data_IF_016055034233
#
_entry.id   IF_016055034233
#
_cell.length_a   1.000
_cell.length_b   1.000
_cell.length_c   1.000
_cell.angle_alpha   90.00
_cell.angle_beta   90.00
_cell.angle_gamma   90.00
#
_symmetry.space_group_name_H-M   'P 1'
#
loop_
_entity.id
_entity.type
_entity.pdbx_description
1 polymer ?
#
# COMPACT_ATOMS: atom_id res chain seq x y z
N UNK A 1 25.50 -0.47 -2.93
CA UNK A 1 24.49 -0.48 -1.56
C UNK A 1 24.47 1.61 -1.62
N UNK A 2 23.79 2.10 -2.41
CA UNK A 2 23.75 3.37 -2.33
C UNK A 2 23.90 4.54 -1.69
N UNK A 3 24.68 4.38 -0.20
CA UNK A 3 24.09 5.26 1.20
C UNK A 3 23.89 6.58 0.80
N UNK A 4 23.75 7.56 -0.11
CA UNK A 4 23.28 8.30 -0.15
C UNK A 4 21.39 8.40 -0.43
N UNK A 5 21.33 7.50 -0.79
CA UNK A 5 19.69 7.10 -1.56
C UNK A 5 19.24 7.35 -0.14
N UNK A 6 19.17 6.57 0.78
CA UNK A 6 18.85 6.04 2.67
C UNK A 6 18.96 7.50 2.93
N UNK A 7 20.04 8.18 2.81
CA UNK A 7 20.26 9.68 3.46
C UNK A 7 19.08 10.61 2.65
N UNK A 8 19.40 10.48 1.16
CA UNK A 8 18.19 11.65 0.84
C UNK A 8 16.79 11.40 1.50
N UNK A 9 16.30 10.00 1.88
CA UNK A 9 14.89 9.85 2.32
C UNK A 9 14.78 9.42 3.92
N UNK A 10 15.74 10.13 4.37
CA UNK A 10 16.03 9.98 5.97
C UNK A 10 14.88 10.67 6.65
N UNK A 11 14.11 11.57 6.23
CA UNK A 11 13.10 12.49 6.20
C UNK A 11 11.78 11.97 6.32
N UNK A 12 11.43 10.63 5.82
CA UNK A 12 9.99 10.23 5.25
C UNK A 12 9.82 8.90 6.13
N UNK A 13 8.83 8.69 6.73
CA UNK A 13 8.26 7.53 7.39
C UNK A 13 7.45 6.79 6.72
N UNK A 14 7.60 5.33 6.63
CA UNK A 14 7.00 4.45 6.09
C UNK A 14 5.63 3.46 6.46
N UNK A 15 4.75 3.80 5.79
CA UNK A 15 3.11 3.32 5.97
C UNK A 15 2.51 2.47 5.18
N UNK A 16 3.17 0.68 4.87
CA UNK A 16 2.98 0.16 3.97
C UNK A 16 1.57 -1.03 3.98
N UNK A 17 1.44 -2.03 3.74
CA UNK A 17 0.60 -2.63 3.91
C UNK A 17 -0.93 -2.83 3.15
N UNK A 18 -1.58 -4.13 3.38
CA UNK A 18 -3.27 -4.29 2.17
C UNK A 18 -3.91 -3.16 2.65
N UNK A 19 -4.94 -3.24 1.41
CA UNK A 19 -5.72 -2.40 1.28
C UNK A 19 -7.19 -2.65 2.60
N UNK A 20 -7.49 -1.72 3.23
CA UNK A 20 -8.34 -2.03 4.43
C UNK A 20 -8.06 -2.26 5.70
N UNK A 21 -6.68 -1.65 5.90
CA UNK A 21 -5.84 -1.75 7.22
C UNK A 21 -6.26 -0.40 7.62
N UNK A 22 -6.61 0.72 7.60
CA UNK A 22 -6.84 1.76 8.12
C UNK A 22 -5.46 2.47 8.16
N UNK A 23 -4.47 2.72 7.21
CA UNK A 23 -3.45 3.11 6.65
C UNK A 23 -3.31 4.72 6.82
N UNK A 24 -4.52 5.24 5.76
CA UNK A 24 -4.71 6.42 5.63
C UNK A 24 -5.79 7.27 7.15
N UNK A 25 -6.16 6.52 7.77
CA UNK A 25 -7.02 6.84 9.33
C UNK A 25 -5.38 7.48 10.14
N UNK A 26 -4.43 6.36 10.12
CA UNK A 26 -3.31 6.31 11.13
C UNK A 26 -2.45 7.51 10.53
N UNK A 27 -2.79 7.49 9.16
CA UNK A 27 -1.28 8.57 8.48
C UNK A 27 -1.83 10.20 9.02
N UNK A 28 -3.28 9.76 8.27
CA UNK A 28 -4.08 11.68 8.54
C UNK A 28 -3.76 11.92 10.51
N UNK A 29 -4.19 11.11 11.18
CA UNK A 29 -4.14 11.14 12.88
C UNK A 29 -2.36 11.87 13.12
N UNK A 30 -1.48 10.83 12.33
CA UNK A 30 -0.29 11.07 12.67
C UNK A 30 0.18 12.30 11.96
N UNK A 31 -0.32 13.13 10.71
CA UNK A 31 0.25 13.89 10.00
C UNK A 31 -0.66 15.20 10.72
N UNK A 32 -1.47 15.31 11.37
CA UNK A 32 -2.56 16.14 11.92
C UNK A 32 -1.86 16.49 13.39
N UNK A 33 -1.11 15.53 14.12
CA UNK A 33 -0.43 15.67 15.37
C UNK A 33 0.87 15.90 15.64
N UNK A 34 1.43 15.83 14.47
CA UNK A 34 3.24 15.98 14.13
C UNK A 34 3.29 16.94 12.93
N UNK A 35 2.17 17.62 12.47
CA UNK A 35 2.88 18.19 11.36
C UNK A 35 3.71 18.00 10.25
N UNK A 36 3.03 16.52 9.49
CA UNK A 36 3.71 15.93 8.67
C UNK A 36 3.21 16.17 6.98
N UNK A 37 3.60 16.04 5.96
CA UNK A 37 3.19 16.02 4.56
C UNK A 37 2.29 14.43 4.95
N UNK A 38 1.42 14.36 4.30
CA UNK A 38 1.23 13.26 3.47
C UNK A 38 1.78 13.09 2.23
N UNK A 39 2.33 11.66 2.40
CA UNK A 39 2.03 11.25 0.54
C UNK A 39 1.41 10.08 0.22
N UNK A 40 -0.13 9.95 -0.48
CA UNK A 40 -0.65 8.71 -0.76
C UNK A 40 -0.47 8.38 -1.65
N UNK A 41 0.10 7.31 -1.87
CA UNK A 41 0.14 6.01 -3.20
C UNK A 41 -1.18 6.17 -4.33
N UNK A 42 -2.36 5.73 -3.72
CA UNK A 42 -3.39 5.97 -4.39
C UNK A 42 -3.78 6.98 -5.02
N UNK A 43 -3.49 8.64 -4.42
CA UNK A 43 -3.51 9.71 -5.10
C UNK A 43 -2.67 10.05 -6.27
N UNK A 44 -1.84 8.63 -6.59
CA UNK A 44 -0.80 9.01 -7.53
C UNK A 44 -0.34 8.29 -9.06
N UNK A 45 -1.51 7.37 -8.92
CA UNK A 45 -2.56 6.22 -9.71
C UNK A 45 -2.29 6.69 -10.61
N UNK A 46 -3.41 7.92 -11.32
CA UNK A 46 -3.61 7.89 -12.18
C UNK A 46 -2.98 8.41 -13.07
N UNK A 47 -1.81 9.27 -12.53
CA UNK A 47 -0.53 9.88 -13.46
C UNK A 47 0.47 9.38 -13.57
N UNK A 48 0.90 7.93 -12.90
CA UNK A 48 1.91 7.70 -12.97
C UNK A 48 1.65 6.13 -13.79
N UNK A 49 0.07 6.56 -14.31
CA UNK A 49 -0.36 5.58 -15.04
C UNK A 49 0.04 5.79 -16.69
N UNK A 50 -0.37 7.31 -16.82
CA UNK A 50 -0.68 7.88 -17.72
C UNK A 50 1.02 8.13 -18.20
N UNK A 51 2.14 8.15 -17.20
CA UNK A 51 3.37 8.77 -17.46
C UNK A 51 4.14 7.41 -17.33
N UNK A 52 3.94 6.21 -17.47
CA UNK A 52 4.30 5.02 -17.52
C UNK A 52 4.76 4.78 -19.11
N UNK A 53 5.88 4.24 -19.65
CA UNK A 53 6.07 4.01 -20.69
C UNK A 53 6.08 2.25 -21.03
N UNK A 54 5.11 2.10 -21.86
CA UNK A 54 4.72 0.69 -21.80
C UNK A 54 6.04 -0.50 -21.70
N UNK A 55 7.19 -0.10 -22.60
CA UNK A 55 8.53 -1.03 -22.55
C UNK A 55 9.23 -0.91 -20.86
N UNK A 56 8.81 -0.40 -20.34
CA UNK A 56 9.36 -0.05 -18.40
C UNK A 56 8.75 -0.62 -17.74
N UNK A 57 6.76 -0.13 -18.42
CA UNK A 57 5.87 -0.28 -17.01
C UNK A 57 4.77 -1.66 -17.92
N UNK A 58 4.88 -2.60 -18.25
CA UNK A 58 4.16 -2.92 -19.15
C UNK A 58 2.74 -3.77 -18.61
N UNK A 59 3.17 -4.22 -17.10
CA UNK A 59 1.94 -4.58 -16.07
C UNK A 59 1.16 -3.52 -16.01
N UNK A 60 1.37 -1.97 -16.02
CA UNK A 60 0.77 -0.93 -15.47
C UNK A 60 -0.32 -0.60 -16.55
N UNK A 61 0.59 -0.70 -17.91
CA UNK A 61 -0.33 -0.30 -19.37
C UNK A 61 -1.36 -1.40 -18.87
N UNK A 62 -1.06 -2.78 -19.38
CA UNK A 62 -2.28 -3.85 -19.38
C UNK A 62 -3.10 -3.52 -18.94
N UNK A 63 -2.99 -3.66 -17.43
CA UNK A 63 -4.31 -3.23 -16.38
C UNK A 63 -5.51 -2.08 -16.60
N UNK A 64 -4.34 -1.24 -16.56
CA UNK A 64 -4.99 0.54 -17.17
C UNK A 64 -6.38 0.04 -18.25
N UNK A 65 -5.93 -0.92 -19.28
CA UNK A 65 -6.47 -1.16 -20.20
C UNK A 65 -7.46 -2.37 -20.43
N UNK A 66 -7.15 -2.76 -19.32
CA UNK A 66 -8.14 -3.94 -19.00
C UNK A 66 -9.49 -3.68 -19.12
N UNK A 67 -10.31 -4.46 -19.12
CA UNK A 67 -11.78 -4.82 -18.78
C UNK A 67 -12.25 -4.84 -17.42
N UNK A 68 -13.74 -4.96 -17.04
CA UNK A 68 -13.50 -5.47 -15.64
C UNK A 68 -13.58 -6.78 -15.36
N UNK A 69 -13.54 -7.45 -16.49
CA UNK A 69 -13.49 -8.87 -16.87
C UNK A 69 -12.07 -9.93 -16.61
N UNK A 70 -11.46 -8.49 -17.33
CA UNK A 70 -9.73 -8.63 -17.82
C UNK A 70 -9.04 -8.41 -16.38
N UNK A 71 -10.05 -7.62 -15.52
CA UNK A 71 -9.14 -7.43 -13.70
C UNK A 71 -9.55 -8.65 -13.17
N UNK A 72 -10.91 -8.69 -12.94
CA UNK A 72 -11.82 -9.42 -11.80
C UNK A 72 -11.84 -10.81 -12.09
N UNK A 73 -11.94 -10.83 -13.15
CA UNK A 73 -12.55 -12.42 -13.26
C UNK A 73 -11.31 -13.55 -13.80
N UNK A 74 -9.93 -13.69 -13.37
CA UNK A 74 -8.95 -14.20 -13.57
C UNK A 74 -8.77 -14.78 -13.12
N UNK A 75 -7.69 -15.88 -12.34
CA UNK A 75 -7.67 -16.59 -11.10
C UNK A 75 -6.54 -15.55 -10.28
N UNK A 76 -7.07 -15.76 -8.92
CA UNK A 76 -6.93 -14.86 -8.13
C UNK A 76 -4.67 -15.03 -8.25
N UNK A 77 -4.93 -16.33 -8.00
CA UNK A 77 -2.76 -16.02 -7.58
C UNK A 77 -2.24 -15.33 -8.71
N UNK A 78 -3.06 -15.63 -10.55
CA UNK A 78 -2.42 -14.35 -11.23
C UNK A 78 -2.69 -12.85 -10.59
N UNK A 79 -3.82 -12.72 -9.97
CA UNK A 79 -4.24 -11.27 -9.44
C UNK A 79 -2.79 -10.82 -8.81
N UNK A 80 -3.45 -11.71 -7.72
CA UNK A 80 -1.72 -11.38 -6.51
C UNK A 80 -0.53 -11.06 -7.07
N UNK A 81 -0.06 -11.82 -7.84
CA UNK A 81 1.28 -11.83 -8.60
C UNK A 81 1.48 -10.78 -9.40
N UNK A 82 0.49 -10.26 -10.25
CA UNK A 82 0.28 -9.16 -11.25
C UNK A 82 0.63 -8.15 -10.58
N UNK A 83 -0.39 -7.89 -9.02
CA UNK A 83 -0.51 -6.86 -7.97
C UNK A 83 0.97 -6.52 -7.62
N UNK A 84 1.63 -7.45 -7.26
CA UNK A 84 2.61 -7.18 -6.96
C UNK A 84 3.89 -6.48 -7.83
N UNK A 85 3.95 -6.98 -9.39
CA UNK A 85 4.84 -6.30 -10.37
C UNK A 85 3.97 -5.14 -10.86
N UNK A 86 2.95 -4.75 -10.48
CA UNK A 86 2.20 -3.81 -10.81
C UNK A 86 3.31 -2.14 -9.87
N UNK A 87 2.98 -2.55 -8.43
CA UNK A 87 4.01 -2.09 -7.27
C UNK A 87 5.33 -2.06 -7.70
N UNK A 88 5.66 -2.85 -7.98
CA UNK A 88 7.50 -3.17 -8.24
C UNK A 88 8.00 -1.96 -9.55
N UNK A 89 6.94 -2.12 -10.80
CA UNK A 89 6.72 -1.08 -12.08
C UNK A 89 6.54 -0.05 -11.33
N UNK A 90 5.53 0.75 -10.22
CA UNK A 90 5.03 1.84 -10.05
C UNK A 90 6.13 2.68 -8.57
N UNK A 91 6.94 2.12 -7.98
CA UNK A 91 7.66 2.42 -7.01
C UNK A 91 8.65 3.32 -7.76
N UNK A 92 9.45 3.37 -8.74
CA UNK A 92 9.92 4.33 -9.26
C UNK A 92 9.36 5.80 -9.72
N UNK A 93 8.71 5.74 -9.80
CA UNK A 93 7.64 6.92 -10.13
C UNK A 93 6.97 7.84 -8.53
N UNK A 94 7.00 6.95 -7.47
CA UNK A 94 6.73 6.81 -6.15
C UNK A 94 7.89 7.66 -5.56
N UNK A 95 9.37 7.54 -5.66
CA UNK A 95 10.67 7.37 -5.36
C UNK A 95 11.05 8.68 -6.04
N UNK A 96 10.25 9.20 -7.55
CA UNK A 96 10.57 10.31 -8.17
C UNK A 96 9.77 11.80 -7.41
N UNK A 97 8.68 11.30 -7.38
CA UNK A 97 7.74 12.11 -6.55
C UNK A 97 8.18 12.68 -5.03
N UNK A 98 8.65 12.03 -3.96
CA UNK A 98 9.05 11.79 -3.02
C UNK A 98 10.33 12.60 -2.39
N UNK A 99 10.98 12.56 -4.00
CA UNK A 99 12.59 13.41 -3.90
C UNK A 99 12.22 14.68 -4.52
N UNK A 100 11.16 14.56 -5.09
CA UNK A 100 10.86 16.05 -5.52
C UNK A 100 10.28 17.06 -4.40
N UNK A 101 9.97 16.48 -3.29
CA UNK A 101 8.93 16.88 -2.13
C UNK A 101 9.82 17.64 -1.67
N UNK A 102 9.48 18.95 -0.79
CA UNK A 102 10.03 20.00 -0.22
C UNK A 102 10.98 19.56 1.09
N UNK A 103 11.96 19.46 1.35
CA UNK A 103 12.66 18.84 2.93
C UNK A 103 12.43 19.93 4.40
N UNK A 104 11.73 20.60 3.81
CA UNK A 104 11.33 21.73 5.20
C UNK A 104 10.83 20.79 6.38
N UNK A 105 9.88 19.69 5.99
CA UNK A 105 9.18 19.39 6.74
C UNK A 105 9.72 17.52 6.66
N UNK A 106 9.10 16.81 7.59
CA UNK A 106 8.73 15.66 7.56
C UNK A 106 8.19 14.89 6.39
N UNK A 107 7.98 13.43 6.05
CA UNK A 107 6.95 13.39 5.08
C UNK A 107 6.50 12.03 5.91
N UNK A 108 4.85 11.48 5.87
CA UNK A 108 4.89 10.29 6.01
C UNK A 108 4.31 9.71 4.96
N UNK A 109 4.71 8.58 3.74
CA UNK A 109 4.30 8.21 2.50
C UNK A 109 3.72 6.95 3.41
N UNK A 110 2.39 6.74 2.94
CA UNK A 110 1.59 5.68 2.63
C UNK A 110 1.03 4.70 1.40
N UNK A 111 0.89 3.54 1.47
CA UNK A 111 0.47 2.79 0.79
C UNK A 111 0.58 1.43 0.27
N UNK A 112 -0.15 0.63 -0.38
CA UNK A 112 -0.01 -0.60 -0.55
C UNK A 112 1.29 -0.84 -1.53
N UNK A 113 1.65 0.05 -2.31
CA UNK A 113 3.01 0.22 -3.17
C UNK A 113 4.22 -0.14 -2.58
N UNK A 114 4.25 0.35 -0.75
CA UNK A 114 4.95 0.60 -0.48
C UNK A 114 5.98 -0.87 0.64
N UNK A 115 5.77 -1.49 -0.58
CA UNK A 115 6.55 -2.94 0.01
C UNK A 115 7.28 -3.48 0.51
N UNK A 116 7.71 -4.11 1.66
CA UNK A 116 9.02 -4.19 2.19
C UNK A 116 10.60 -4.51 1.40
N UNK A 117 10.26 -5.41 0.45
CA UNK A 117 11.43 -5.74 -0.31
C UNK A 117 12.07 -4.75 -1.29
N UNK A 118 11.09 -3.72 -1.37
CA UNK A 118 11.07 -2.36 -2.12
C UNK A 118 11.47 -1.33 -1.28
N UNK A 119 11.25 -1.27 -0.24
CA UNK A 119 11.90 -0.07 1.30
C UNK A 119 12.88 -0.74 1.47
N UNK A 120 13.36 -1.86 1.35
CA UNK A 120 14.52 -2.65 1.46
C UNK A 120 16.05 -2.29 0.61
N UNK A 121 15.65 -2.27 -0.75
CA UNK A 121 16.20 -2.11 -1.68
C UNK A 121 16.79 -1.04 -1.63
N UNK A 122 16.23 0.03 -1.30
CA UNK A 122 16.91 1.09 -1.21
C UNK A 122 17.20 1.57 0.09
N UNK A 123 17.16 0.80 1.16
CA UNK A 123 18.10 0.91 2.48
C UNK A 123 17.04 1.85 3.60
N UNK A 124 15.81 1.82 3.09
CA UNK A 124 15.46 2.14 4.29
C UNK A 124 15.45 1.79 5.96
N UNK A 125 15.77 2.08 6.69
CA UNK A 125 15.99 1.61 8.40
C UNK A 125 14.49 0.68 8.34
N UNK A 126 14.43 -0.27 9.22
CA UNK A 126 13.21 -1.12 9.81
C UNK A 126 12.47 -0.10 10.44
N UNK A 127 13.14 0.94 11.92
CA UNK A 127 12.43 1.83 12.42
C UNK A 127 11.91 3.23 11.85
N UNK A 128 11.89 3.34 10.58
CA UNK A 128 11.13 4.20 9.30
C UNK A 128 9.95 3.57 9.06
N UNK A 129 9.91 2.31 8.86
CA UNK A 129 8.65 1.66 7.83
C UNK A 129 8.38 0.46 8.90
N UNK A 130 6.63 0.28 8.75
CA UNK A 130 5.97 -0.37 9.74
C UNK A 130 4.51 -0.63 8.31
N UNK A 131 4.17 -1.58 8.70
CA UNK A 131 3.13 -2.55 7.80
C UNK A 131 1.64 -2.75 8.59
N UNK A 132 0.61 -2.39 7.55
CA UNK A 132 -0.63 -2.85 8.26
C UNK A 132 -1.22 -3.69 7.83
N UNK A 133 -1.85 -5.06 8.17
CA UNK A 133 -2.37 -5.87 7.36
C UNK A 133 -3.74 -6.34 8.14
N UNK A 134 -4.87 -6.24 7.37
CA UNK A 134 -6.01 -6.39 7.76
C UNK A 134 -6.06 -8.21 8.06
N UNK A 135 -6.88 -8.71 9.31
CA UNK A 135 -7.74 -10.32 9.22
C UNK A 135 -8.50 -10.42 8.11
N UNK A 136 -8.60 -11.32 7.38
CA UNK A 136 -9.45 -11.48 6.01
C UNK A 136 -10.94 -10.91 6.68
N UNK A 137 -11.28 -11.70 7.98
CA UNK A 137 -12.58 -11.43 8.10
C UNK A 137 -12.83 -9.95 8.39
N UNK A 138 -12.03 -9.03 9.41
CA UNK A 138 -11.88 -7.46 8.91
C UNK A 138 -12.39 -6.99 7.72
N UNK A 139 -11.24 -7.19 6.91
CA UNK A 139 -11.35 -7.06 5.54
C UNK A 139 -12.55 -7.01 4.66
N UNK A 140 -13.36 -8.42 4.66
CA UNK A 140 -14.61 -8.42 4.22
C UNK A 140 -15.65 -7.50 4.70
N UNK A 141 -15.90 -7.80 6.13
CA UNK A 141 -16.81 -7.21 6.69
C UNK A 141 -16.47 -5.40 6.36
N UNK A 142 -15.36 -4.76 6.38
CA UNK A 142 -15.08 -3.69 6.06
C UNK A 142 -15.54 -3.10 4.64
N UNK A 143 -15.09 -4.10 3.28
CA UNK A 143 -15.69 -3.63 2.19
C UNK A 143 -16.92 -3.92 1.94
N UNK A 144 -17.50 -4.92 2.96
CA UNK A 144 -19.08 -4.83 2.16
C UNK A 144 -20.05 -3.58 2.71
N UNK A 145 -19.21 -2.83 3.46
CA UNK A 145 -19.76 -1.53 4.70
C UNK A 145 -19.31 -0.05 3.41
N UNK A 146 -18.91 -0.35 2.06
CA UNK A 146 -18.58 0.61 1.06
C UNK A 146 -19.30 0.52 0.15
N UNK A 147 -20.00 1.33 -0.54
CA UNK A 147 -20.72 1.73 -1.87
C UNK A 147 -19.77 1.39 -3.40
N UNK A 148 -18.57 2.43 -3.11
CA UNK A 148 -17.71 2.10 -4.39
C UNK A 148 -17.07 0.88 -5.04
N UNK A 149 -17.16 -0.14 -4.26
CA UNK A 149 -16.84 -1.45 -4.83
C UNK A 149 -18.04 -2.26 -6.18
N UNK A 150 -19.21 -1.63 -5.77
CA UNK A 150 -20.35 -1.96 -6.48
C UNK A 150 -20.03 -1.66 -8.18
N UNK A 151 -19.49 -0.16 -7.98
CA UNK A 151 -19.16 0.88 -8.97
C UNK A 151 -18.18 0.18 -10.21
N UNK A 152 -17.35 -0.23 -9.18
CA UNK A 152 -16.07 -0.53 -9.63
C UNK A 152 -16.06 -2.44 -10.50
N UNK A 153 -16.77 -2.55 -9.96
CA UNK A 153 -17.78 -4.51 -10.52
C UNK A 153 -19.05 -4.09 -11.44
N UNK A 154 -19.22 -2.94 -11.90
CA UNK A 154 -20.67 -3.18 -12.04
C UNK A 154 -20.95 -3.48 -13.74
N UNK A 155 -20.04 -3.17 -14.89
CA UNK A 155 -18.92 -4.07 -15.76
C UNK A 155 -18.62 -5.29 -15.84
N UNK A 156 -18.47 -6.15 -15.19
CA UNK A 156 -18.33 -7.51 -14.61
C UNK A 156 -19.34 -8.28 -15.17
N UNK A 157 -19.00 -9.68 -16.30
CA UNK A 157 -20.01 -10.48 -16.27
C UNK A 157 -20.38 -11.63 -15.43
N UNK A 158 -19.92 -11.76 -14.22
CA UNK A 158 -20.77 -12.31 -12.61
C UNK A 158 -19.69 -11.55 -11.89
N UNK A 159 -20.80 -10.17 -11.36
CA UNK A 159 -20.53 -9.81 -10.39
C UNK A 159 -20.11 -10.12 -8.80
N UNK A 160 -20.39 -11.34 -8.22
CA UNK A 160 -20.69 -12.33 -7.26
C UNK A 160 -18.90 -13.08 -7.31
N UNK A 161 -18.48 -13.36 -8.76
CA UNK A 161 -17.83 -14.07 -8.88
C UNK A 161 -16.42 -13.02 -8.57
N UNK A 162 -16.81 -11.07 -9.41
CA UNK A 162 -15.54 -10.41 -9.41
C UNK A 162 -15.32 -10.08 -8.43
N UNK A 163 -16.51 -9.92 -6.90
CA UNK A 163 -16.89 -9.49 -5.66
C UNK A 163 -15.44 -10.92 -5.02
N UNK A 164 -15.91 -11.84 -5.31
CA UNK A 164 -15.03 -13.21 -4.50
C UNK A 164 -13.40 -13.05 -5.05
N UNK A 165 -13.32 -12.81 -6.24
CA UNK A 165 -12.21 -12.33 -6.69
C UNK A 165 -11.13 -11.67 -6.35
N UNK A 166 -11.77 -10.36 -6.12
CA UNK A 166 -11.26 -9.56 -5.35
C UNK A 166 -10.75 -9.46 -3.60
N UNK A 167 -12.14 -10.21 -3.09
CA UNK A 167 -11.21 -9.86 -1.77
C UNK A 167 -10.45 -11.34 -1.91
N UNK A 168 -10.29 -12.27 -2.40
CA UNK A 168 -9.22 -13.35 -2.58
C UNK A 168 -7.98 -12.63 -2.94
N UNK A 169 -7.97 -11.61 -3.44
CA UNK A 169 -6.92 -11.14 -4.03
C UNK A 169 -6.22 -9.91 -2.84
N UNK A 170 -7.14 -8.95 -2.53
CA UNK A 170 -6.62 -8.27 -1.45
C UNK A 170 -5.77 -9.15 -0.22
N UNK A 171 -6.46 -10.45 0.08
CA UNK A 171 -6.45 -11.34 1.43
C UNK A 171 -5.17 -11.88 0.56
N UNK A 172 -5.14 -12.06 -0.42
CA UNK A 172 -3.70 -13.19 -1.07
C UNK A 172 -2.47 -12.22 -0.76
N UNK A 173 -3.14 -10.59 -0.85
CA UNK A 173 -1.60 -9.29 -1.09
C UNK A 173 -1.57 -9.54 0.90
N UNK A 174 -2.49 -9.21 1.07
CA UNK A 174 -2.23 -9.47 2.99
C UNK A 174 -1.48 -10.47 3.22
N UNK A 175 -1.44 -11.46 2.97
CA UNK A 175 -0.46 -12.92 3.29
C UNK A 175 0.55 -12.96 2.61
N UNK A 176 1.03 -12.06 1.71
CA UNK A 176 2.43 -11.88 0.84
C UNK A 176 2.79 -11.26 1.51
N UNK A 177 2.49 -9.55 2.28
CA UNK A 177 2.95 -8.60 3.19
C UNK A 177 3.45 -9.50 4.30
N UNK A 178 2.59 -10.30 5.19
CA UNK A 178 2.45 -11.25 6.34
C UNK A 178 3.71 -12.02 6.07
N UNK A 179 3.95 -12.90 4.96
CA UNK A 179 4.75 -13.25 5.01
C UNK A 179 6.52 -12.54 4.57
N UNK A 180 6.14 -11.29 4.28
CA UNK A 180 7.63 -10.51 4.31
C UNK A 180 7.86 -10.20 5.46
N UNK A 181 6.84 -9.57 6.26
CA UNK A 181 7.43 -9.16 7.56
C UNK A 181 7.55 -10.21 8.71
N UNK A 182 7.76 -11.47 8.64
CA UNK A 182 8.38 -12.75 9.38
C UNK A 182 9.60 -12.66 9.72
N UNK A 183 10.52 -11.75 9.06
CA UNK A 183 11.88 -11.26 9.24
C UNK A 183 12.19 -10.73 10.42
N UNK A 184 13.45 -11.51 11.12
CA UNK A 184 13.39 -10.33 12.47
C UNK A 184 13.96 -8.54 12.26
N UNK A 185 13.33 -7.73 13.08
CA UNK A 185 13.22 -6.76 13.14
C UNK A 185 12.32 -5.59 12.57
N UNK A 186 11.33 -5.80 12.03
CA UNK A 186 10.54 -5.81 11.09
C UNK A 186 9.39 -5.78 11.88
N UNK A 187 8.44 -4.67 12.06
CA UNK A 187 6.83 -4.19 12.75
C UNK A 187 6.31 -4.34 11.39
N UNK A 188 5.14 -5.15 11.41
CA UNK A 188 3.84 -5.51 10.80
C UNK A 188 2.42 -5.97 12.18
N UNK A 189 1.80 -4.83 12.07
CA UNK A 189 0.46 -4.83 12.80
C UNK A 189 -0.38 -5.69 12.32
N UNK A 190 -0.99 -6.96 12.63
CA UNK A 190 -2.36 -7.07 12.18
C UNK A 190 -3.26 -6.09 12.34
N UNK A 191 -4.90 -6.00 11.94
CA UNK A 191 -5.94 -4.60 12.17
C UNK A 191 -7.18 -6.25 12.04
N UNK A 192 -7.61 -6.53 12.94
CA UNK A 192 -8.61 -7.45 13.24
C UNK A 192 -9.48 -6.85 13.81
N UNK A 193 -9.66 -5.75 14.02
CA UNK A 193 -11.16 -4.87 15.37
C UNK A 193 -10.96 -5.57 16.32
N UNK A 194 -10.24 -6.10 17.20
CA UNK A 194 -10.03 -5.96 18.44
C UNK A 194 -9.35 -5.29 19.19
N UNK A 195 -8.54 -4.05 18.95
CA UNK A 195 -7.70 -3.42 18.93
C UNK A 195 -8.85 -2.28 18.80
N UNK A 196 -8.86 -1.16 19.85
CA UNK A 196 -8.98 0.35 19.45
C UNK A 196 -8.33 1.08 18.49
N UNK A 197 -8.92 1.93 17.68
CA UNK A 197 -7.98 2.80 16.42
C UNK A 197 -6.61 3.80 17.23
N UNK A 198 -6.76 4.07 18.23
CA UNK A 198 -6.05 4.88 18.99
C UNK A 198 -5.03 4.07 19.71
N UNK A 199 -5.11 3.06 20.07
CA UNK A 199 -3.97 1.60 20.26
C UNK A 199 -2.98 0.94 19.14
N UNK A 200 -3.72 1.05 17.78
CA UNK A 200 -2.66 1.01 16.55
C UNK A 200 -2.15 2.62 16.06
N UNK A 201 -2.96 3.53 16.45
CA UNK A 201 -2.68 5.03 16.42
C UNK A 201 -0.78 5.40 17.36
N UNK A 202 -1.11 5.21 18.41
CA UNK A 202 0.09 4.80 19.59
C UNK A 202 1.01 3.53 19.69
N UNK A 203 0.92 2.72 18.82
CA UNK A 203 1.86 1.50 18.39
C UNK A 203 3.11 1.74 16.67
N UNK A 204 2.21 2.41 16.19
CA UNK A 204 2.65 3.47 14.79
C UNK A 204 3.56 4.70 15.59
N UNK A 205 2.74 4.83 16.49
CA UNK A 205 3.46 6.99 16.80
C UNK A 205 4.74 6.53 17.73
N UNK A 206 4.66 5.05 18.41
CA UNK A 206 5.90 4.90 18.96
C UNK A 206 7.12 3.96 18.47
N UNK A 207 6.25 3.67 17.65
CA UNK A 207 7.35 2.84 16.26
C UNK A 207 8.58 3.71 15.64
N UNK A 208 7.75 4.88 15.14
CA UNK A 208 7.97 5.85 14.64
C UNK A 208 9.08 7.06 16.04
N UNK A 209 8.90 6.99 16.73
CA UNK A 209 9.79 7.59 18.33
C UNK A 209 9.21 9.26 18.16
N UNK A 210 8.02 9.11 17.26
CA UNK A 210 7.11 10.49 17.32
C UNK A 210 6.32 10.62 18.99
N UNK A 211 6.69 11.71 19.77
CA UNK A 211 6.43 11.98 20.96
C UNK A 211 5.00 12.43 21.28
#
# INVERSE_FOLDING_TARGET
MDVSFALALSHIFWIGGSPCSGKSTITAKLAAQHGLTIYGCDEMVDRHTTEAVIDRAPVIHRLARASCDELWMRPVDQQVREEIVYYEEEFPFILDDLRALPRDRPVIAEGAALMLHLLESIGVPHGRSIWLVPSPAFQREHYARREWPNDALASCTDLDQAWRNWMERDIGFGRRVDNEAMRPGLTCLTVDGSRLLESILDAVRRHFGLG
#
